data_IF_648064090644
#
_entry.id   IF_648064090644
#
_cell.length_a   1.000
_cell.length_b   1.000
_cell.length_c   1.000
_cell.angle_alpha   90.00
_cell.angle_beta   90.00
_cell.angle_gamma   90.00
#
_symmetry.space_group_name_H-M   'P 1'
#
loop_
_entity.id
_entity.type
_entity.pdbx_description
1 polymer ?
#
# COMPACT_ATOMS: atom_id res chain seq x y z
N UNK A 1 2.17 11.33 14.74
CA UNK A 1 1.94 12.70 14.74
C UNK A 1 2.02 13.13 13.34
N UNK A 2 3.03 12.45 12.37
CA UNK A 2 3.48 12.37 10.65
C UNK A 2 2.32 12.77 9.90
N UNK A 3 1.41 12.47 10.30
CA UNK A 3 0.30 13.03 9.44
C UNK A 3 -0.36 13.66 9.31
N UNK A 4 -0.29 14.43 10.40
CA UNK A 4 -1.06 16.01 10.97
C UNK A 4 -0.10 17.04 10.87
N UNK A 5 1.43 16.52 10.72
CA UNK A 5 2.79 17.77 10.54
C UNK A 5 2.61 17.73 9.34
N UNK A 6 2.54 16.77 8.16
CA UNK A 6 2.66 16.51 6.43
C UNK A 6 1.47 17.57 6.50
N UNK A 7 0.44 17.60 6.88
CA UNK A 7 -0.95 18.21 6.11
C UNK A 7 -0.40 19.65 6.82
N UNK A 8 -0.27 20.03 7.81
CA UNK A 8 0.44 21.25 8.21
C UNK A 8 1.08 22.29 7.43
N UNK A 9 1.89 20.99 6.41
CA UNK A 9 3.56 21.83 5.29
C UNK A 9 2.79 21.76 3.96
N UNK A 10 1.09 21.07 4.02
CA UNK A 10 0.21 21.38 2.31
C UNK A 10 -0.94 22.45 2.92
N UNK A 11 -1.04 23.08 3.77
CA UNK A 11 -2.15 23.96 4.12
C UNK A 11 -2.90 24.67 3.49
N UNK A 12 -1.81 25.53 2.51
CA UNK A 12 -2.78 26.34 1.27
C UNK A 12 -3.20 25.26 0.56
N UNK A 13 -2.66 24.13 0.00
CA UNK A 13 -3.51 23.18 -0.87
C UNK A 13 -4.71 22.90 -0.40
N UNK A 14 -4.78 22.35 0.86
CA UNK A 14 -5.55 21.81 1.60
C UNK A 14 -6.66 22.87 2.10
N UNK A 15 -6.75 24.09 1.78
CA UNK A 15 -7.76 25.32 2.75
C UNK A 15 -8.70 25.41 2.46
N UNK A 16 -9.56 24.13 1.06
CA UNK A 16 -10.46 24.66 0.26
C UNK A 16 -11.47 23.44 0.89
N UNK A 17 -10.65 22.02 1.87
CA UNK A 17 -11.28 21.07 2.48
C UNK A 17 -11.25 20.70 4.03
N UNK A 18 -11.85 20.73 4.54
CA UNK A 18 -12.50 19.63 5.75
C UNK A 18 -11.34 18.60 5.92
N UNK A 19 -10.75 19.04 7.27
CA UNK A 19 -10.03 17.49 7.39
C UNK A 19 -10.00 16.81 8.64
N UNK A 20 -10.47 15.76 8.47
CA UNK A 20 -10.57 15.17 10.12
C UNK A 20 -9.47 14.27 10.15
N UNK A 21 -8.62 14.35 11.46
CA UNK A 21 -7.69 13.65 12.48
C UNK A 21 -8.43 12.97 13.81
N UNK A 22 -8.65 11.56 12.92
CA UNK A 22 -9.34 10.66 14.29
C UNK A 22 -8.08 9.80 14.75
N UNK A 23 -6.85 9.96 15.94
CA UNK A 23 -6.10 9.40 16.53
C UNK A 23 -6.44 8.85 17.97
N UNK A 24 -6.64 7.22 17.80
CA UNK A 24 -6.67 6.28 18.76
C UNK A 24 -5.81 5.43 19.57
N UNK A 25 -6.38 5.17 20.93
CA UNK A 25 -5.10 3.96 21.66
C UNK A 25 -6.17 3.51 22.78
N UNK A 26 -5.66 2.26 23.15
CA UNK A 26 -6.46 2.19 24.09
C UNK A 26 -5.83 2.39 25.47
N UNK A 27 -4.76 3.11 25.46
CA UNK A 27 -4.42 3.74 26.30
C UNK A 27 -4.35 4.67 26.77
N UNK A 28 -5.30 5.59 27.85
CA UNK A 28 -5.02 6.27 28.31
C UNK A 28 -4.11 7.32 28.36
N UNK A 29 -3.00 6.72 29.05
CA UNK A 29 -1.74 7.18 29.40
C UNK A 29 -1.45 8.18 28.01
N UNK A 30 -1.32 7.26 26.63
CA UNK A 30 -0.43 7.45 25.62
C UNK A 30 -1.44 8.98 24.59
N UNK A 31 -2.70 8.45 24.95
CA UNK A 31 -3.97 9.75 24.02
C UNK A 31 -3.72 11.04 25.34
N UNK A 32 -3.21 11.37 26.45
CA UNK A 32 -3.08 12.17 27.61
C UNK A 32 -1.89 12.54 26.92
N UNK A 33 -0.75 11.89 26.53
CA UNK A 33 0.56 12.36 26.36
C UNK A 33 -0.09 12.98 24.91
N UNK A 34 -0.23 11.86 23.96
CA UNK A 34 -0.38 12.85 22.55
C UNK A 34 -1.79 14.36 22.42
N UNK A 35 -2.45 14.55 23.52
CA UNK A 35 -3.49 15.55 23.71
C UNK A 35 -2.31 16.69 24.29
N UNK A 36 -1.03 16.51 24.83
CA UNK A 36 -0.13 17.43 25.01
C UNK A 36 0.44 17.90 23.94
N UNK A 37 1.01 16.85 23.01
CA UNK A 37 1.34 17.41 22.11
C UNK A 37 1.02 17.62 21.17
N UNK A 38 -0.40 18.01 20.79
CA UNK A 38 -1.18 18.69 20.16
C UNK A 38 -1.50 19.80 20.62
N UNK A 39 -1.34 20.14 21.50
CA UNK A 39 -1.00 21.73 22.22
C UNK A 39 0.26 22.75 21.80
N UNK A 40 1.20 21.98 20.81
CA UNK A 40 2.09 22.44 20.51
C UNK A 40 1.81 22.93 18.94
N UNK A 41 0.88 22.56 18.20
CA UNK A 41 0.46 22.71 17.04
C UNK A 41 -0.47 24.21 17.01
N UNK A 42 0.08 25.18 16.24
CA UNK A 42 -1.38 26.08 15.47
C UNK A 42 -2.05 25.47 14.39
N UNK A 43 -3.34 25.08 14.72
CA UNK A 43 -4.19 24.42 13.75
C UNK A 43 -4.60 25.22 12.51
N UNK A 44 -4.68 25.48 11.31
CA UNK A 44 -5.79 25.91 10.45
C UNK A 44 -7.51 25.18 11.10
N UNK A 45 -8.44 26.04 11.01
CA UNK A 45 -9.96 26.07 11.23
C UNK A 45 -10.64 25.02 10.50
N UNK A 46 -9.73 24.43 9.55
CA UNK A 46 -10.34 23.35 8.70
C UNK A 46 -9.56 22.13 9.20
N UNK A 47 -9.10 22.49 10.41
CA UNK A 47 -8.46 21.01 10.56
C UNK A 47 -9.69 20.05 12.08
N UNK A 48 -10.07 19.24 12.13
CA UNK A 48 -10.47 18.88 13.24
C UNK A 48 -10.02 17.57 13.89
N UNK A 49 -9.06 17.76 15.12
CA UNK A 49 -8.28 16.79 15.82
C UNK A 49 -9.05 16.12 16.65
N UNK A 50 -9.42 14.58 16.94
CA UNK A 50 -9.48 13.93 18.37
C UNK A 50 -8.62 13.02 18.24
N UNK A 51 -8.42 12.83 19.41
CA UNK A 51 -7.74 12.04 20.34
C UNK A 51 -8.64 11.29 21.12
N UNK A 52 -8.54 10.00 20.93
CA UNK A 52 -9.94 8.84 21.41
C UNK A 52 -9.22 7.97 22.23
N UNK A 53 -9.50 7.83 23.23
CA UNK A 53 -9.14 6.49 24.10
C UNK A 53 -10.37 5.37 23.99
N UNK A 54 -9.69 4.94 23.34
CA UNK A 54 -10.86 3.13 23.61
C UNK A 54 -10.09 2.05 22.24
N UNK A 55 -10.59 0.48 22.45
CA UNK A 55 -10.50 -0.28 21.21
C UNK A 55 -10.53 0.01 20.14
N UNK A 56 -10.04 -0.26 19.15
CA UNK A 56 -9.87 0.19 18.05
C UNK A 56 -11.51 -0.17 17.33
N UNK A 57 -11.41 -1.97 17.35
CA UNK A 57 -12.67 -2.51 17.04
C UNK A 57 -13.85 -2.23 17.47
N UNK A 58 -14.01 -1.48 18.41
CA UNK A 58 -15.52 -1.23 19.01
C UNK A 58 -15.69 -0.03 18.93
N UNK A 59 -14.40 0.84 18.92
CA UNK A 59 -15.26 2.65 18.41
C UNK A 59 -14.89 2.26 16.80
N UNK A 60 -14.25 1.36 15.83
CA UNK A 60 -14.69 1.72 14.69
C UNK A 60 -15.94 0.99 14.06
N UNK A 61 -16.31 0.00 15.14
CA UNK A 61 -17.50 -0.93 14.59
C UNK A 61 -18.91 0.31 14.86
N UNK A 62 -18.64 0.93 16.01
CA UNK A 62 -19.65 1.77 16.42
C UNK A 62 -19.65 3.02 15.38
N UNK A 63 -18.70 3.51 14.92
CA UNK A 63 -18.67 4.44 13.95
C UNK A 63 -19.61 4.23 12.93
N UNK A 64 -18.93 3.10 12.56
CA UNK A 64 -19.73 2.71 10.90
C UNK A 64 -21.19 2.21 11.07
N UNK A 65 -21.31 1.40 12.72
CA UNK A 65 -22.62 1.03 12.44
C UNK A 65 -23.86 2.83 12.41
N UNK A 66 -23.39 3.73 13.13
CA UNK A 66 -23.86 5.37 12.97
C UNK A 66 -24.34 5.49 11.75
N UNK A 67 -23.03 5.37 11.56
CA UNK A 67 -23.04 6.03 10.00
C UNK A 67 -23.90 5.60 8.62
N UNK A 68 -24.25 3.94 9.14
CA UNK A 68 -24.96 2.95 8.15
C UNK A 68 -26.53 3.57 8.93
N UNK A 69 -26.62 3.31 9.94
CA UNK A 69 -28.14 4.11 10.35
C UNK A 69 -28.56 5.46 10.27
N UNK A 70 -27.43 5.81 9.78
CA UNK A 70 -27.99 7.38 9.40
C UNK A 70 -28.01 7.57 7.91
N UNK A 71 -27.65 6.97 7.48
CA UNK A 71 -27.87 6.63 5.99
C UNK A 71 -26.14 7.60 5.28
N UNK A 72 -25.73 8.06 6.40
CA UNK A 72 -24.37 9.04 6.19
C UNK A 72 -23.38 8.03 5.46
N UNK A 73 -22.41 8.31 4.34
CA UNK A 73 -21.63 7.71 3.79
C UNK A 73 -20.36 8.04 5.23
N UNK A 74 -19.19 7.15 5.03
CA UNK A 74 -17.85 7.70 5.68
C UNK A 74 -16.99 8.78 4.09
N UNK A 75 -16.84 9.52 4.80
CA UNK A 75 -15.32 11.01 3.93
C UNK A 75 -14.43 9.74 3.64
N UNK A 76 -14.03 10.63 2.55
CA UNK A 76 -12.92 9.80 1.83
C UNK A 76 -11.44 9.69 3.01
N UNK A 77 -11.28 8.51 3.25
CA UNK A 77 -10.24 8.07 4.36
C UNK A 77 -9.08 7.22 4.01
N UNK A 78 -7.91 7.66 4.77
CA UNK A 78 -6.82 7.06 4.97
C UNK A 78 -6.80 6.34 6.45
N UNK A 79 -6.75 5.14 6.51
CA UNK A 79 -6.83 4.28 8.00
C UNK A 79 -5.54 3.72 8.10
N UNK A 80 -4.53 4.35 8.92
CA UNK A 80 -3.70 3.16 9.06
C UNK A 80 -4.07 2.59 10.53
N UNK A 81 -3.65 1.75 10.73
CA UNK A 81 -4.17 1.05 11.83
C UNK A 81 -2.85 0.25 11.90
N UNK A 82 -2.48 -0.24 13.13
CA UNK A 82 -1.06 -0.66 13.79
C UNK A 82 -1.80 -1.27 15.23
N UNK A 83 -2.20 -2.52 15.03
CA UNK A 83 -2.49 -3.24 15.96
C UNK A 83 -1.57 -3.66 16.99
N UNK A 84 -1.41 -3.93 18.40
CA UNK A 84 -0.82 -4.42 18.97
C UNK A 84 -0.54 -6.36 19.26
N UNK A 85 0.65 -6.03 18.22
CA UNK A 85 0.62 -7.95 17.90
C UNK A 85 -0.15 -8.16 16.51
N UNK A 86 -1.02 -8.88 17.21
CA UNK A 86 -2.09 -9.61 16.28
C UNK A 86 -3.55 -9.68 16.84
N UNK A 87 -3.74 -8.95 18.08
CA UNK A 87 -5.67 -8.77 18.70
C UNK A 87 -5.88 -7.16 18.19
N UNK A 88 -7.26 -6.81 18.00
CA UNK A 88 -8.15 -6.19 18.49
C UNK A 88 -8.56 -5.28 17.13
N UNK A 89 -8.20 -6.30 15.78
CA UNK A 89 -7.96 -6.02 14.87
C UNK A 89 -9.26 -7.15 13.52
N UNK A 90 -10.32 -7.30 13.72
CA UNK A 90 -11.13 -8.35 12.92
C UNK A 90 -11.19 -7.98 11.45
N UNK A 91 -10.67 -8.71 10.25
CA UNK A 91 -10.72 -8.41 8.74
C UNK A 91 -11.63 -8.49 8.72
N UNK A 92 -13.02 -8.63 9.63
CA UNK A 92 -14.55 -8.15 8.59
C UNK A 92 -14.62 -6.08 9.05
N UNK A 93 -13.60 -5.96 9.74
CA UNK A 93 -13.70 -4.28 10.31
C UNK A 93 -12.95 -3.42 8.99
N UNK A 94 -11.68 -4.23 8.39
CA UNK A 94 -11.00 -3.64 7.16
C UNK A 94 -11.80 -4.15 5.81
N UNK A 95 -12.45 -4.99 5.81
CA UNK A 95 -13.57 -5.32 4.70
C UNK A 95 -14.24 -4.12 5.17
N UNK A 96 -15.58 -3.71 5.66
CA UNK A 96 -16.29 -2.85 6.14
C UNK A 96 -15.64 -1.58 5.82
N UNK A 97 -14.37 -1.15 6.13
CA UNK A 97 -13.76 0.09 5.81
C UNK A 97 -13.33 0.15 4.28
N UNK A 98 -13.16 -0.46 3.78
CA UNK A 98 -12.91 -0.78 1.74
C UNK A 98 -14.18 -0.94 1.33
N UNK A 99 -15.68 -1.00 1.61
CA UNK A 99 -16.72 -1.03 1.38
C UNK A 99 -16.72 0.74 0.91
N UNK A 100 -16.55 1.47 0.75
CA UNK A 100 -15.96 2.57 0.95
C UNK A 100 -14.94 3.10 -0.35
N UNK A 101 -15.50 3.00 -1.28
CA UNK A 101 -14.64 3.03 -2.87
C UNK A 101 -13.36 4.00 -2.46
N UNK A 102 -13.37 5.17 -1.65
CA UNK A 102 -12.63 6.39 -1.06
C UNK A 102 -11.73 6.21 0.18
N UNK A 103 -11.78 4.63 0.50
CA UNK A 103 -10.81 4.36 1.29
C UNK A 103 -9.87 3.64 1.25
N UNK A 104 -8.75 4.05 1.90
CA UNK A 104 -7.17 3.44 1.89
C UNK A 104 -6.83 2.77 3.34
N UNK A 105 -7.26 1.85 3.67
CA UNK A 105 -6.05 0.92 4.44
C UNK A 105 -5.01 0.43 4.30
N UNK A 106 -4.28 1.21 5.28
CA UNK A 106 -2.80 0.68 5.54
C UNK A 106 -2.60 0.27 6.83
N UNK A 107 -2.24 -1.34 6.92
CA UNK A 107 -2.50 -2.47 8.07
C UNK A 107 -1.05 -2.78 8.51
N UNK A 108 -0.51 -2.61 9.49
CA UNK A 108 0.75 -3.42 10.22
C UNK A 108 0.20 -4.89 10.41
N UNK A 109 0.86 -6.10 9.93
CA UNK A 109 0.91 -7.19 10.36
C UNK A 109 2.29 -7.85 10.67
N UNK A 110 1.75 -8.11 12.12
CA UNK A 110 2.81 -8.36 12.49
C UNK A 110 3.12 -10.02 12.45
N UNK A 111 3.68 -10.58 11.50
CA UNK A 111 3.90 -11.82 11.07
C UNK A 111 5.07 -13.02 11.92
N UNK A 112 6.25 -12.05 12.25
CA UNK A 112 6.78 -12.86 13.26
C UNK A 112 6.13 -13.24 14.22
N UNK A 113 5.49 -12.44 15.37
CA UNK A 113 4.04 -12.67 16.10
C UNK A 113 3.18 -13.71 15.83
N UNK A 114 2.74 -13.67 14.77
CA UNK A 114 1.68 -14.74 14.49
C UNK A 114 2.22 -15.61 13.93
N UNK A 115 2.93 -16.16 13.19
CA UNK A 115 3.76 -17.13 13.45
C UNK A 115 4.38 -17.99 14.57
N UNK A 116 4.86 -17.33 15.48
CA UNK A 116 4.68 -18.03 16.57
C UNK A 116 4.17 -18.69 17.85
N UNK A 117 2.49 -17.94 17.53
CA UNK A 117 1.63 -17.74 18.22
C UNK A 117 0.26 -18.90 17.05
N UNK A 118 0.90 -18.79 16.05
CA UNK A 118 -0.06 -20.23 15.69
C UNK A 118 -0.43 -21.24 16.10
N UNK A 119 -0.01 -21.77 16.36
CA UNK A 119 -0.08 -23.20 17.18
C UNK A 119 -0.17 -23.20 18.61
N UNK A 120 -0.84 -21.90 19.34
CA UNK A 120 -0.64 -21.58 20.86
C UNK A 120 -1.80 -22.82 21.41
N UNK A 121 -1.71 -23.12 22.85
CA UNK A 121 -2.56 -24.10 23.07
C UNK A 121 -3.79 -23.39 23.68
N UNK A 122 -3.43 -22.09 23.81
CA UNK A 122 -5.11 -21.67 24.42
C UNK A 122 -5.39 -20.85 22.99
N UNK A 123 -6.72 -21.19 23.30
CA UNK A 123 -7.77 -21.36 21.93
C UNK A 123 -8.27 -19.84 21.89
N UNK A 124 -8.10 -18.93 22.46
CA UNK A 124 -8.38 -17.56 22.55
C UNK A 124 -7.47 -16.46 21.31
N UNK A 125 -6.17 -17.23 22.04
CA UNK A 125 -5.14 -16.35 21.40
C UNK A 125 -5.09 -16.69 19.48
N UNK A 126 -5.48 -18.21 19.63
CA UNK A 126 -5.63 -18.89 18.03
C UNK A 126 -6.63 -18.13 17.09
N UNK A 127 -7.83 -17.86 18.38
CA UNK A 127 -9.02 -17.25 17.43
C UNK A 127 -8.82 -15.93 17.09
N UNK A 128 -7.81 -15.01 17.97
CA UNK A 128 -7.37 -13.05 17.43
C UNK A 128 -6.53 -13.69 15.48
N UNK A 129 -6.09 -14.63 15.84
CA UNK A 129 -5.35 -14.78 14.81
C UNK A 129 -6.62 -15.06 13.45
N UNK A 130 -7.46 -15.69 13.80
CA UNK A 130 -8.16 -16.39 12.82
C UNK A 130 -9.09 -14.91 12.54
N UNK A 131 -9.20 -14.03 13.42
CA UNK A 131 -10.25 -13.35 13.35
C UNK A 131 -9.13 -11.99 12.35
N UNK A 132 -8.07 -11.99 12.69
CA UNK A 132 -7.28 -10.78 11.85
C UNK A 132 -7.42 -11.76 10.38
N UNK A 133 -6.95 -12.33 9.97
CA UNK A 133 -7.08 -12.86 9.06
C UNK A 133 -8.74 -13.72 8.24
N UNK A 134 -9.10 -13.22 9.33
CA UNK A 134 -11.05 -13.29 8.51
C UNK A 134 -11.40 -14.80 8.07
N UNK A 135 -10.35 -15.88 8.22
CA UNK A 135 -10.35 -16.97 7.64
C UNK A 135 -9.67 -18.68 9.11
N UNK A 136 -10.68 -19.37 8.98
CA UNK A 136 -9.70 -20.45 9.22
C UNK A 136 -8.82 -21.28 8.58
N UNK A 137 -8.24 -20.87 7.88
CA UNK A 137 -7.29 -21.57 7.15
C UNK A 137 -6.20 -21.04 7.25
N UNK A 138 -5.86 -19.81 8.04
CA UNK A 138 -4.48 -19.41 8.90
C UNK A 138 -4.35 -20.38 9.72
N UNK A 139 -4.92 -21.30 10.49
CA UNK A 139 -4.55 -22.25 10.78
C UNK A 139 -3.61 -23.84 10.72
N UNK A 140 -4.07 -23.86 9.58
CA UNK A 140 -3.79 -25.16 8.35
C UNK A 140 -2.29 -24.87 7.87
N UNK A 141 -2.07 -23.66 7.94
CA UNK A 141 -0.71 -23.36 7.22
C UNK A 141 0.15 -23.40 8.45
N UNK A 142 0.23 -23.83 9.56
CA UNK A 142 0.82 -24.98 10.82
C UNK A 142 1.17 -26.20 10.67
N UNK A 143 0.21 -26.56 9.72
CA UNK A 143 -0.02 -27.80 9.33
C UNK A 143 0.46 -28.92 8.57
N UNK A 144 1.21 -27.83 7.14
CA UNK A 144 2.40 -28.60 6.24
C UNK A 144 3.48 -28.17 6.30
N UNK A 145 4.38 -28.65 6.05
CA UNK A 145 5.90 -27.93 5.46
C UNK A 145 5.75 -27.23 4.50
N UNK A 146 5.83 -25.75 4.89
CA UNK A 146 6.01 -24.58 3.87
C UNK A 146 6.77 -24.00 4.50
N UNK A 147 7.11 -22.69 3.74
CA UNK A 147 7.38 -21.08 3.96
C UNK A 147 5.97 -20.59 4.80
N UNK A 148 6.01 -20.83 6.25
CA UNK A 148 4.87 -20.06 7.12
C UNK A 148 5.00 -18.61 6.92
N UNK A 149 5.94 -18.06 6.96
CA UNK A 149 5.95 -16.50 6.59
C UNK A 149 5.19 -16.02 5.35
N UNK A 150 5.62 -16.36 4.16
CA UNK A 150 5.04 -16.10 3.10
C UNK A 150 3.59 -16.98 2.88
N UNK A 151 3.74 -18.22 3.06
CA UNK A 151 2.23 -18.02 3.03
C UNK A 151 1.33 -17.62 3.98
N UNK A 152 1.65 -16.83 5.39
CA UNK A 152 0.59 -16.21 5.80
C UNK A 152 0.67 -14.70 5.34
N UNK A 153 1.80 -14.41 4.71
CA UNK A 153 1.67 -13.01 3.70
C UNK A 153 0.55 -13.22 2.66
N UNK A 154 0.73 -14.23 1.80
CA UNK A 154 -0.03 -14.62 0.70
C UNK A 154 -1.32 -14.81 0.93
N UNK A 155 -1.55 -15.51 2.27
CA UNK A 155 -2.88 -15.58 2.44
C UNK A 155 -3.65 -14.14 3.02
N UNK A 156 -3.26 -13.27 3.49
CA UNK A 156 -3.60 -11.96 3.84
C UNK A 156 -4.08 -11.38 2.79
N UNK A 157 -2.71 -11.13 1.98
CA UNK A 157 -2.96 -10.75 0.38
C UNK A 157 -4.34 -11.02 -0.22
N UNK A 158 -4.81 -12.43 -0.42
CA UNK A 158 -5.81 -13.04 -0.78
C UNK A 158 -7.03 -12.33 -0.33
N UNK A 159 -7.22 -12.35 1.17
CA UNK A 159 -8.06 -12.21 1.90
C UNK A 159 -8.58 -10.50 1.63
N UNK A 160 -7.42 -9.53 1.83
CA UNK A 160 -7.55 -8.11 1.58
C UNK A 160 -8.33 -8.11 -0.34
N UNK A 161 -7.44 -8.68 -0.48
CA UNK A 161 -8.35 -9.13 -3.20
C UNK A 161 -9.39 -9.02 -2.88
N UNK A 162 -10.52 -9.64 -1.86
CA UNK A 162 -11.49 -10.08 -1.85
C UNK A 162 -12.42 -8.87 -1.74
N UNK A 163 -11.47 -7.57 -1.39
CA UNK A 163 -12.82 -6.44 -1.06
C UNK A 163 -12.02 -5.10 -1.46
N UNK A 164 -10.66 -5.10 -1.89
CA UNK A 164 -10.17 -4.21 -3.05
C UNK A 164 -9.06 -4.71 -4.08
N UNK A 165 -9.32 -3.66 -5.00
CA UNK A 165 -8.63 -4.25 -5.91
C UNK A 165 -7.25 -3.82 -6.21
N UNK A 166 -6.67 -2.97 -5.84
CA UNK A 166 -5.39 -3.30 -5.33
C UNK A 166 -4.67 -3.22 -4.27
N UNK A 167 -3.65 -4.19 -3.87
CA UNK A 167 -3.36 -4.76 -2.46
C UNK A 167 -1.68 -4.85 -3.04
N UNK A 168 -0.99 -4.25 -1.81
CA UNK A 168 0.49 -4.29 -2.08
C UNK A 168 1.02 -4.17 -0.57
N UNK A 169 2.14 -4.87 -0.34
CA UNK A 169 2.57 -4.68 0.95
C UNK A 169 4.34 -4.49 0.76
N UNK A 170 4.83 -3.86 2.13
CA UNK A 170 6.09 -3.68 2.64
C UNK A 170 6.48 -5.10 3.77
N UNK A 171 7.58 -5.16 3.23
CA UNK A 171 8.14 -5.75 3.81
C UNK A 171 8.89 -5.39 5.31
N UNK A 172 8.87 -5.95 6.52
CA UNK A 172 9.84 -5.10 6.93
C UNK A 172 11.28 -6.05 7.77
N UNK A 173 12.21 -6.13 7.40
CA UNK A 173 13.22 -6.93 8.62
C UNK A 173 14.18 -6.37 9.57
N UNK A 174 14.62 -7.22 10.68
CA UNK A 174 15.54 -6.87 11.17
C UNK A 174 16.54 -6.94 10.90
N UNK A 175 17.60 -6.26 11.76
CA UNK A 175 19.26 -6.32 11.83
C UNK A 175 19.58 -7.81 11.14
N UNK A 176 19.24 -8.95 11.57
CA UNK A 176 19.18 -10.24 11.12
C UNK A 176 18.63 -10.68 9.86
N UNK A 177 18.27 -10.19 9.16
CA UNK A 177 17.36 -10.28 7.85
C UNK A 177 16.30 -10.79 7.79
N UNK A 178 15.48 -10.78 9.36
CA UNK A 178 14.09 -11.40 9.48
C UNK A 178 12.91 -10.70 9.51
N UNK A 179 11.91 -11.71 8.59
CA UNK A 179 10.79 -10.45 8.66
C UNK A 179 9.99 -9.90 9.78
N UNK A 180 9.98 -9.17 9.99
CA UNK A 180 9.06 -8.42 11.37
C UNK A 180 7.50 -8.59 11.33
N UNK A 181 7.30 -7.71 10.72
CA UNK A 181 5.94 -7.35 9.82
C UNK A 181 6.20 -7.13 8.39
N UNK A 182 4.30 -7.18 7.83
CA UNK A 182 4.07 -7.01 6.97
C UNK A 182 3.06 -5.44 7.09
N UNK A 183 3.78 -4.19 6.35
CA UNK A 183 2.61 -3.36 5.74
C UNK A 183 2.19 -3.46 4.56
N UNK A 184 0.54 -3.93 4.65
CA UNK A 184 -0.35 -3.78 3.91
C UNK A 184 -1.24 -2.89 3.41
N UNK A 185 -0.68 -2.48 1.78
CA UNK A 185 -2.01 -1.02 1.68
C UNK A 185 -3.31 -1.87 1.03
N UNK A 186 -4.33 -1.76 1.34
CA UNK A 186 -5.41 -1.71 0.42
C UNK A 186 -5.88 -0.73 -0.16
N UNK A 187 -6.28 -0.48 -1.65
CA UNK A 187 -7.55 0.24 -1.95
C UNK A 187 -7.89 -0.12 -3.40
N UNK A 188 -9.10 0.98 -3.67
CA UNK A 188 -10.07 0.48 -4.68
C UNK A 188 -9.89 2.10 -5.83
N UNK A 189 -9.39 2.48 -5.16
CA UNK A 189 -9.07 3.84 -6.37
C UNK A 189 -7.60 3.65 -7.27
N UNK A 190 -7.52 3.64 -7.96
CA UNK A 190 -6.19 4.10 -8.80
C UNK A 190 -4.75 4.79 -8.73
N UNK A 191 -5.44 6.40 -8.15
CA UNK A 191 -4.22 7.43 -8.42
C UNK A 191 -3.64 6.70 -6.65
N UNK A 192 -4.30 6.33 -5.81
CA UNK A 192 -3.91 5.75 -4.40
C UNK A 192 -2.84 4.50 -4.62
N UNK A 193 -2.91 3.42 -5.54
CA UNK A 193 -2.10 2.65 -5.93
C UNK A 193 -0.66 2.95 -6.59
N UNK A 194 -1.23 3.95 -7.40
CA UNK A 194 0.29 4.27 -8.40
C UNK A 194 0.98 5.28 -6.71
N UNK A 195 0.65 6.02 -6.15
CA UNK A 195 1.02 6.55 -5.01
C UNK A 195 1.44 5.53 -4.30
N UNK A 196 0.92 4.74 -3.51
CA UNK A 196 1.61 3.68 -2.97
C UNK A 196 3.02 3.14 -3.34
N UNK A 197 3.17 2.75 -4.72
CA UNK A 197 4.04 2.21 -5.29
C UNK A 197 5.15 3.06 -5.61
N UNK A 198 4.76 4.22 -6.00
CA UNK A 198 5.97 5.67 -5.61
C UNK A 198 6.70 5.60 -4.45
N UNK A 199 5.86 5.55 -3.60
CA UNK A 199 6.25 5.72 -2.09
C UNK A 199 7.35 4.78 -1.93
N UNK A 200 7.05 3.37 -2.18
CA UNK A 200 7.64 2.28 -2.20
C UNK A 200 8.90 1.90 -2.20
N UNK A 201 8.92 2.29 -4.00
CA UNK A 201 10.02 2.64 -4.90
C UNK A 201 11.33 3.94 -4.18
N UNK A 202 10.70 4.71 -3.61
CA UNK A 202 11.58 5.35 -3.00
C UNK A 202 12.36 5.01 -1.61
N UNK A 203 11.56 4.42 -0.85
CA UNK A 203 12.03 3.49 0.32
C UNK A 203 12.97 2.52 0.33
N UNK A 204 12.45 2.11 -0.96
CA UNK A 204 13.54 0.83 -1.33
C UNK A 204 13.59 0.73 -2.84
N UNK A 205 14.85 1.36 -3.74
CA UNK A 205 14.77 1.25 -4.83
C UNK A 205 15.80 0.31 -5.64
N UNK A 206 15.86 -0.87 -4.99
CA UNK A 206 16.73 -2.02 -5.70
C UNK A 206 15.41 -3.21 -5.05
N UNK A 207 14.12 -3.11 -4.83
CA UNK A 207 12.99 -4.34 -4.72
C UNK A 207 12.14 -3.84 -5.03
N UNK A 208 11.72 -2.33 -4.34
CA UNK A 208 10.18 -1.61 -4.45
C UNK A 208 9.58 -2.37 -3.23
N UNK A 209 9.57 -3.09 -2.48
CA UNK A 209 8.84 -3.78 -1.34
C UNK A 209 9.49 -4.43 -0.14
N UNK A 210 10.62 -3.88 -0.11
CA UNK A 210 11.43 -4.44 1.22
C UNK A 210 12.16 -3.21 1.80
N UNK A 211 12.47 -3.12 3.36
CA UNK A 211 13.29 -2.68 3.97
C UNK A 211 13.64 -3.47 5.14
N UNK A 212 15.00 -3.18 5.65
CA UNK A 212 15.94 -3.89 6.94
C UNK A 212 16.67 -3.16 7.28
N UNK A 213 16.54 -3.06 8.17
CA UNK A 213 17.20 -2.57 9.13
C UNK A 213 19.41 -2.99 9.35
N UNK A 214 19.09 -4.59 8.79
CA UNK A 214 20.97 -4.82 8.34
C UNK A 214 21.40 -3.66 6.83
N UNK A 215 20.67 -2.98 6.30
CA UNK A 215 21.32 -2.33 5.43
C UNK A 215 21.86 -0.70 5.60
N UNK A 216 23.19 -0.90 4.79
CA UNK A 216 23.83 1.04 5.54
C UNK A 216 23.28 1.73 4.36
N UNK A 217 22.45 3.12 4.76
CA UNK A 217 21.90 3.62 4.00
C UNK A 217 22.94 4.12 2.58
N UNK A 218 24.15 3.79 3.10
CA UNK A 218 25.84 4.59 2.31
C UNK A 218 26.12 3.05 1.12
N UNK A 219 25.43 1.90 1.69
CA UNK A 219 26.20 0.66 0.70
C UNK A 219 24.94 0.50 -0.26
N UNK A 220 25.98 0.75 -1.43
CA UNK A 220 25.11 0.30 -2.39
C UNK A 220 24.81 -1.41 -2.38
N UNK A 221 23.23 -1.33 -2.85
CA UNK A 221 23.17 -3.08 -2.61
C UNK A 221 23.70 -3.77 -3.61
N UNK A 222 24.49 -4.46 -3.72
CA UNK A 222 25.17 -5.43 -4.73
C UNK A 222 24.12 -6.04 -5.77
N UNK A 223 23.43 -6.24 -5.55
CA UNK A 223 22.55 -6.91 -6.36
C UNK A 223 21.25 -6.28 -6.78
N UNK A 224 21.48 -4.96 -7.16
CA UNK A 224 20.01 -4.12 -8.58
C UNK A 224 19.55 -5.53 -8.87
N UNK A 225 18.11 -5.33 -8.59
CA UNK A 225 17.54 -6.21 -9.51
C UNK A 225 17.81 -5.57 -10.90
N UNK A 226 18.03 -6.04 -11.87
CA UNK A 226 17.77 -4.96 -13.67
C UNK A 226 16.39 -5.00 -13.97
N UNK A 227 15.69 -4.08 -13.14
CA UNK A 227 14.52 -3.42 -13.30
C UNK A 227 13.98 -3.08 -14.77
N UNK A 228 15.04 -2.91 -15.40
CA UNK A 228 15.12 -2.89 -16.57
C UNK A 228 14.64 -3.33 -17.61
N UNK A 229 15.73 -4.73 -17.81
CA UNK A 229 15.55 -6.37 -18.29
C UNK A 229 14.51 -6.57 -17.75
N UNK A 230 14.42 -6.84 -16.84
CA UNK A 230 12.95 -7.46 -16.08
C UNK A 230 11.89 -6.41 -17.27
N UNK A 231 11.59 -5.58 -16.89
CA UNK A 231 10.20 -4.69 -17.44
C UNK A 231 10.33 -4.72 -18.83
N UNK A 232 11.86 -4.40 -19.56
CA UNK A 232 11.71 -5.10 -21.14
C UNK A 232 11.02 -6.46 -21.72
N UNK A 233 11.12 -6.97 -21.08
CA UNK A 233 10.89 -8.38 -21.02
C UNK A 233 9.39 -8.83 -20.89
N UNK A 234 8.65 -7.95 -20.04
CA UNK A 234 7.29 -8.34 -19.80
C UNK A 234 6.69 -7.48 -20.41
N UNK A 235 7.16 -6.02 -21.14
CA UNK A 235 6.35 -5.35 -22.20
C UNK A 235 6.23 -5.92 -23.10
N UNK A 236 7.33 -6.55 -23.79
CA UNK A 236 7.56 -7.49 -25.07
C UNK A 236 6.49 -8.76 -25.23
N UNK A 237 6.69 -9.48 -24.06
CA UNK A 237 6.02 -10.07 -23.72
C UNK A 237 4.35 -10.11 -24.35
N UNK A 238 4.06 -9.03 -23.40
CA UNK A 238 2.43 -8.29 -23.20
C UNK A 238 1.84 -7.88 -24.43
N UNK A 239 2.63 -6.81 -24.80
CA UNK A 239 2.19 -6.49 -26.31
C UNK A 239 2.76 -6.75 -27.43
N UNK A 240 3.17 -7.99 -27.44
CA UNK A 240 4.23 -8.82 -28.93
C UNK A 240 2.90 -8.41 -30.37
N UNK A 241 3.87 -8.37 -31.09
CA UNK A 241 2.98 -7.76 -32.63
C UNK A 241 1.97 -7.11 -32.26
N UNK A 242 2.16 -5.72 -31.30
CA UNK A 242 0.52 -5.17 -31.38
C UNK A 242 0.97 -3.94 -30.96
N UNK A 243 0.25 -3.21 -31.52
CA UNK A 243 0.17 -1.12 -31.60
C UNK A 243 -0.52 -1.00 -30.55
N UNK A 244 0.05 -0.67 -29.62
CA UNK A 244 -0.53 0.42 -28.15
C UNK A 244 -0.57 2.10 -28.33
N UNK A 245 -1.09 2.32 -27.22
CA UNK A 245 -1.06 3.87 -26.70
C UNK A 245 0.41 3.99 -25.71
N UNK A 246 1.04 4.63 -25.20
CA UNK A 246 1.72 4.50 -24.19
C UNK A 246 0.38 5.09 -22.56
N UNK A 247 -1.01 5.62 -23.13
CA UNK A 247 -1.46 5.37 -21.95
C UNK A 247 -1.70 3.80 -21.36
N UNK A 248 -1.96 3.14 -22.61
CA UNK A 248 -2.43 1.38 -22.38
C UNK A 248 -1.33 0.98 -21.72
N UNK A 249 0.54 1.06 -22.04
CA UNK A 249 1.32 0.73 -21.78
C UNK A 249 1.18 1.12 -19.97
N UNK A 250 1.31 2.49 -19.72
CA UNK A 250 0.98 2.89 -18.33
C UNK A 250 0.20 2.49 -17.52
N UNK A 251 -0.86 2.17 -18.22
CA UNK A 251 -2.17 1.29 -17.11
C UNK A 251 -1.61 -0.41 -17.04
N UNK A 252 -1.05 -0.84 -18.27
CA UNK A 252 -0.68 -2.27 -17.67
C UNK A 252 0.94 -2.66 -16.78
N UNK A 253 1.46 -1.34 -16.84
CA UNK A 253 2.96 -1.46 -15.53
C UNK A 253 2.70 -1.18 -14.44
N UNK A 254 1.31 -0.38 -14.27
CA UNK A 254 1.25 0.29 -13.07
C UNK A 254 -0.32 -0.74 -11.99
N UNK A 255 -1.10 -1.50 -13.38
CA UNK A 255 -1.89 -2.25 -12.48
C UNK A 255 -1.17 -3.87 -12.16
N UNK A 256 -0.46 -4.22 -13.44
CA UNK A 256 -0.13 -5.22 -13.88
C UNK A 256 1.52 -5.77 -13.06
N UNK A 257 2.10 -4.88 -12.90
CA UNK A 257 3.63 -5.14 -12.90
C UNK A 257 4.15 -4.39 -11.07
N UNK A 258 4.90 -4.75 -11.02
CA UNK A 258 5.53 -3.79 -9.49
C UNK A 258 6.28 -2.55 -9.64
N UNK A 259 5.88 -2.30 -10.57
CA UNK A 259 7.29 -0.93 -11.99
C UNK A 259 6.30 0.30 -11.58
N UNK A 260 6.93 1.15 -11.76
CA UNK A 260 6.45 3.06 -11.70
C UNK A 260 6.66 3.51 -13.17
N UNK A 261 6.02 4.52 -13.56
CA UNK A 261 6.21 5.39 -14.75
C UNK A 261 7.44 5.35 -15.13
N UNK A 262 8.61 5.45 -14.06
CA UNK A 262 9.91 6.26 -14.08
C UNK A 262 10.69 5.18 -14.85
N UNK A 263 10.53 3.92 -14.04
CA UNK A 263 10.81 2.58 -15.14
C UNK A 263 10.50 2.14 -16.46
N UNK A 264 9.30 2.42 -16.67
CA UNK A 264 8.56 2.17 -17.98
C UNK A 264 9.66 3.48 -18.90
N UNK A 265 9.85 4.16 -18.66
CA UNK A 265 10.16 5.26 -19.43
C UNK A 265 11.97 4.63 -19.82
N UNK A 266 12.21 4.37 -18.75
CA UNK A 266 13.90 3.82 -19.26
C UNK A 266 13.54 2.30 -19.96
N UNK A 267 12.78 1.38 -20.21
CA UNK A 267 12.52 0.13 -20.15
C UNK A 267 12.01 0.76 -21.80
N UNK A 268 11.50 1.43 -22.28
CA UNK A 268 10.46 2.01 -23.28
C UNK A 268 12.09 2.62 -24.31
N UNK A 269 12.50 3.34 -23.02
CA UNK A 269 13.97 3.87 -24.26
C UNK A 269 14.66 2.42 -24.38
N UNK A 270 15.02 1.79 -23.64
CA UNK A 270 16.00 0.47 -24.20
C UNK A 270 15.31 -0.15 -25.33
N UNK A 271 14.29 -0.57 -25.57
CA UNK A 271 13.66 -1.05 -26.20
C UNK A 271 13.82 -0.32 -27.80
N UNK A 272 13.37 1.05 -27.79
CA UNK A 272 13.69 1.68 -28.72
C UNK A 272 14.91 2.17 -29.27
N UNK A 273 16.27 1.90 -28.30
CA UNK A 273 17.41 1.86 -28.67
C UNK A 273 17.86 0.87 -29.38
N UNK A 274 17.22 -0.33 -28.82
CA UNK A 274 17.75 -1.48 -29.57
C UNK A 274 16.85 -2.27 -30.74
N UNK A 275 16.14 -1.27 -31.22
CA UNK A 275 14.81 -1.55 -32.12
C UNK A 275 14.00 -2.76 -32.22
N UNK A 276 13.59 -2.62 -30.99
CA UNK A 276 12.34 -3.83 -30.26
C UNK A 276 11.18 -3.66 -30.59
N UNK A 277 10.94 -2.06 -30.34
CA UNK A 277 9.69 -1.06 -30.77
C UNK A 277 10.30 -0.10 -31.54
N UNK A 278 9.31 0.21 -32.25
CA UNK A 278 8.84 1.54 -33.43
C UNK A 278 7.98 2.53 -32.68
N UNK A 279 8.35 3.77 -32.42
CA UNK A 279 7.57 4.70 -31.24
C UNK A 279 7.47 5.76 -32.63
N UNK A 280 6.03 5.81 -33.15
CA UNK A 280 5.46 6.72 -34.07
C UNK A 280 6.59 8.49 -33.82
N UNK A 281 6.07 8.90 -35.11
CA UNK A 281 6.55 10.52 -35.00
C UNK A 281 5.86 11.43 -34.40
N UNK A 282 4.40 10.93 -35.09
CA UNK A 282 3.32 11.75 -34.62
C UNK A 282 2.39 11.56 -33.00
N UNK A 283 1.70 12.08 -32.99
CA UNK A 283 0.99 11.56 -31.72
C UNK A 283 -0.39 11.67 -32.19
N UNK A 284 -1.22 10.95 -30.77
CA UNK A 284 -2.59 11.03 -32.18
C UNK A 284 -3.11 12.15 -31.95
N UNK A 285 -3.05 13.28 -30.97
CA UNK A 285 -2.86 15.02 -31.58
C UNK A 285 -2.43 15.38 -32.64
N UNK A 286 -1.58 14.80 -33.57
CA UNK A 286 -1.10 15.05 -34.74
C UNK A 286 0.25 16.33 -34.32
N UNK A 287 0.32 16.38 -32.93
CA UNK A 287 1.59 16.79 -32.80
C UNK A 287 3.11 16.01 -32.77
N UNK A 288 3.86 16.55 -33.50
CA UNK A 288 5.40 15.90 -33.30
C UNK A 288 6.08 15.75 -32.07
N UNK A 289 6.34 14.00 -32.14
CA UNK A 289 6.88 14.05 -30.85
C UNK A 289 8.12 14.42 -30.73
N UNK A 290 8.69 14.66 -29.30
CA UNK A 290 10.06 14.83 -28.83
C UNK A 290 10.61 13.41 -28.81
N UNK A 291 11.88 13.47 -29.38
CA UNK A 291 12.75 12.33 -29.31
C UNK A 291 13.20 11.74 -27.82
N UNK A 292 13.21 10.51 -27.79
CA UNK A 292 13.23 9.79 -26.27
C UNK A 292 12.30 10.23 -25.26
N UNK A 293 10.76 10.58 -25.93
CA UNK A 293 9.87 10.73 -24.58
C UNK A 293 8.44 9.69 -25.29
N UNK A 294 7.92 9.53 -24.21
CA UNK A 294 6.73 8.47 -24.27
C UNK A 294 5.88 9.22 -23.59
N UNK A 295 4.87 10.30 -24.19
CA UNK A 295 3.54 10.94 -23.96
C UNK A 295 2.72 9.96 -24.11
N UNK A 296 1.65 10.01 -22.85
CA UNK A 296 0.15 9.42 -22.98
C UNK A 296 -0.30 8.91 -24.81
N UNK A 297 -0.25 9.93 -25.45
CA UNK A 297 -0.83 10.35 -26.87
C UNK A 297 -0.07 9.54 -27.74
N UNK A 298 1.25 8.86 -27.45
CA UNK A 298 2.09 8.14 -28.60
C UNK A 298 1.72 6.78 -28.48
N UNK A 299 1.99 6.72 -29.91
CA UNK A 299 2.36 5.17 -30.78
C UNK A 299 3.11 4.40 -30.31
N UNK A 300 3.33 2.83 -30.51
CA UNK A 300 4.49 2.37 -29.65
C UNK A 300 3.71 1.27 -30.57
N UNK A 301 4.64 0.59 -31.13
CA UNK A 301 4.58 -0.79 -31.78
C UNK A 301 5.87 -1.41 -31.92
N UNK A 302 5.34 -2.65 -31.36
CA UNK A 302 5.97 -3.94 -30.41
C UNK A 302 6.04 -4.84 -31.23
N UNK A 303 7.43 -5.45 -32.01
CA UNK A 303 7.81 -6.09 -33.08
C UNK A 303 8.35 -7.54 -32.37
#
# INVERSE_FOLDING_TARGET
MVALEEALKHNNRLASNQLVFLFMDERSDRIAHLKNELQGFNLPGNFLVHAVTGQFENEIANLLDRLASSGAQLAPTFAFIDPFGFKGLPFSLVRQLLENSKTEVFVNVMVDAINRFLEHPDLQTRQHIVELFGTQRVLQIAQRPCNRIAELRLLYQEQLSTCARFVRYFEMRDRHNRTIYYLFFASNHPLGHVKIKEAFWKIDPSSGFRFSDATNPNQLVLFEVDETSKLTTDLTKAFANQRVTVEEIIKYVEDETPFITTHMRRALRLLEEENKITVAEYKLNGKKRRKNTYPKDAVVEFS
#
